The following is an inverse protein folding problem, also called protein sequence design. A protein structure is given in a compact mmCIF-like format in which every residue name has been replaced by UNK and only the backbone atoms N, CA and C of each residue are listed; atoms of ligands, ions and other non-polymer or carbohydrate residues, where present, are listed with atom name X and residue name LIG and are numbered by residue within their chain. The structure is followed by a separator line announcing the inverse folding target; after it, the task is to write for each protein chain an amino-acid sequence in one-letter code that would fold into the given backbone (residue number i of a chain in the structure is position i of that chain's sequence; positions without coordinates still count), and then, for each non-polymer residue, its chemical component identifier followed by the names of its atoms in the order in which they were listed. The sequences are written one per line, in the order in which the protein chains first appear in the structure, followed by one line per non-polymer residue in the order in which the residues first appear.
data_IF_333667274257
#
_entry.id   IF_333667274257
#
_cell.length_a   1.000
_cell.length_b   1.000
_cell.length_c   1.000
_cell.angle_alpha   90.00
_cell.angle_beta   90.00
_cell.angle_gamma   90.00
#
_symmetry.space_group_name_H-M   'P 1'
#
loop_
_entity.id
_entity.type
_entity.pdbx_description
1 polymer ?
#
# COMPACT_ATOMS: atom_id res chain seq x y z
N UNK A 1 2.70 -10.26 -14.45
CA UNK A 1 3.25 -8.95 -14.94
C UNK A 1 2.53 -7.71 -14.74
N UNK A 2 2.54 -6.64 -14.31
CA UNK A 2 1.14 -5.24 -14.26
C UNK A 2 2.08 -4.80 -15.43
N UNK A 3 1.49 -4.16 -15.83
CA UNK A 3 1.64 -3.10 -17.02
C UNK A 3 1.24 -1.67 -16.31
N UNK A 4 2.02 -0.66 -16.56
CA UNK A 4 1.64 0.69 -16.01
C UNK A 4 0.29 1.19 -15.81
N UNK A 5 -0.49 0.99 -17.11
CA UNK A 5 -1.97 1.39 -17.63
C UNK A 5 -2.56 0.65 -16.65
N UNK A 6 -2.51 -0.13 -16.13
CA UNK A 6 -2.80 -1.06 -14.96
C UNK A 6 -3.05 -0.60 -13.98
N UNK A 7 -2.23 0.35 -13.46
CA UNK A 7 -2.17 0.70 -12.22
C UNK A 7 -2.93 1.93 -12.22
N UNK A 8 -4.06 2.40 -13.24
CA UNK A 8 -5.21 3.63 -13.15
C UNK A 8 -5.84 2.83 -12.51
N UNK A 9 -6.12 1.55 -12.71
CA UNK A 9 -7.53 0.71 -12.12
C UNK A 9 -7.76 0.28 -11.04
N UNK A 10 -6.50 0.23 -9.86
CA UNK A 10 -5.69 -0.04 -8.86
C UNK A 10 -6.54 0.99 -7.76
N UNK A 11 -7.39 0.99 -6.98
CA UNK A 11 -7.76 1.89 -5.81
C UNK A 11 -7.05 2.11 -4.46
N UNK A 12 -5.75 0.94 -4.36
CA UNK A 12 -4.91 1.36 -3.16
C UNK A 12 -3.97 0.78 -3.26
N UNK A 13 -2.48 1.05 -3.09
CA UNK A 13 -1.18 1.13 -3.35
C UNK A 13 -0.57 0.95 -1.69
N UNK A 14 0.01 0.04 -1.58
CA UNK A 14 1.34 0.00 -0.60
C UNK A 14 2.50 -0.39 -0.89
N UNK A 15 3.71 -0.37 -0.18
CA UNK A 15 4.99 -0.68 -0.33
C UNK A 15 5.27 -1.88 0.77
N UNK A 16 5.78 -3.07 0.80
CA UNK A 16 6.38 -3.94 2.11
C UNK A 16 7.81 -3.64 2.16
N UNK A 17 8.73 -3.08 3.07
CA UNK A 17 9.58 -3.36 3.43
C UNK A 17 10.36 -3.71 4.47
N UNK A 18 11.78 -4.31 5.06
CA UNK A 18 12.08 -3.91 6.12
C UNK A 18 12.65 -3.06 6.85
N UNK A 19 12.64 -1.81 5.87
CA UNK A 19 12.76 -0.49 6.68
C UNK A 19 11.38 0.05 7.03
N UNK A 20 10.08 -0.61 6.25
CA UNK A 20 9.09 0.11 5.95
C UNK A 20 7.82 -0.12 6.43
N UNK A 21 8.02 -1.91 6.98
CA UNK A 21 7.19 -2.73 6.82
C UNK A 21 5.63 -2.88 5.97
N UNK A 22 4.90 -2.09 6.51
CA UNK A 22 3.65 -1.48 5.46
C UNK A 22 3.62 -0.23 5.67
N UNK A 23 3.86 0.43 4.54
CA UNK A 23 3.48 2.10 4.10
C UNK A 23 2.54 1.94 3.31
N UNK A 24 1.39 2.77 2.98
CA UNK A 24 0.73 3.29 2.16
C UNK A 24 1.24 4.51 1.16
N UNK A 25 0.77 4.11 0.10
CA UNK A 25 0.96 5.08 -0.91
C UNK A 25 -0.20 5.51 -1.79
N UNK A 26 -0.22 7.04 -1.74
CA UNK A 26 -0.55 8.16 -1.89
C UNK A 26 -0.93 8.06 -3.72
N UNK A 27 0.50 8.81 -3.99
CA UNK A 27 1.14 9.11 -5.95
C UNK A 27 2.20 8.14 -5.97
N UNK A 28 2.20 7.25 -7.22
CA UNK A 28 3.75 7.10 -7.72
C UNK A 28 3.10 7.76 -9.32
N UNK A 29 4.49 9.11 -9.87
CA UNK A 29 3.97 9.19 -11.01
C UNK A 29 3.15 10.37 -11.07
N UNK A 30 2.34 9.71 -12.28
CA UNK A 30 0.90 10.38 -12.43
C UNK A 30 -0.50 10.00 -11.78
N UNK A 31 -0.08 8.74 -11.23
CA UNK A 31 -1.12 7.41 -10.88
C UNK A 31 -1.36 7.93 -9.53
N UNK A 32 -2.34 8.06 -8.21
CA UNK A 32 -2.92 8.55 -7.26
C UNK A 32 -3.89 7.50 -6.71
N UNK A 33 -3.37 6.71 -5.58
CA UNK A 33 -3.98 5.95 -5.30
C UNK A 33 -4.38 6.48 -3.81
N UNK A 34 -6.01 5.25 -3.31
CA UNK A 34 -6.73 6.07 -2.39
C UNK A 34 -5.57 5.19 -0.83
N UNK A 35 -5.57 5.96 0.28
CA UNK A 35 -5.02 5.07 1.59
C UNK A 35 -6.70 4.89 2.25
N UNK A 36 -7.13 4.05 1.62
CA UNK A 36 -8.63 3.31 1.91
C UNK A 36 -8.36 2.69 3.66
N UNK A 37 -9.41 2.19 3.64
CA UNK A 37 -9.64 1.42 4.99
C UNK A 37 -8.88 -0.30 5.02
N UNK A 38 -8.65 -0.67 3.93
CA UNK A 38 -8.34 -2.56 3.46
C UNK A 38 -6.53 -1.78 3.75
N UNK A 39 -5.80 -0.66 3.26
CA UNK A 39 -4.76 -0.05 3.66
C UNK A 39 -4.23 0.05 4.59
N UNK A 40 -4.86 0.45 5.75
CA UNK A 40 -5.06 0.98 6.79
C UNK A 40 -5.05 -0.43 7.84
N UNK A 41 -5.52 -1.11 7.50
CA UNK A 41 -6.62 -2.61 8.47
C UNK A 41 -5.22 -3.28 8.01
N UNK A 42 -4.40 -3.52 6.93
CA UNK A 42 -2.88 -4.32 6.66
C UNK A 42 -2.01 -3.76 7.30
N UNK A 43 -2.04 -2.83 7.40
CA UNK A 43 -0.99 -1.82 8.01
C UNK A 43 -0.44 -2.37 9.53
N UNK A 44 -2.06 -1.57 10.18
CA UNK A 44 -1.98 -2.45 11.55
C UNK A 44 -2.20 -3.93 11.78
N UNK A 45 -3.02 -4.85 10.85
CA UNK A 45 -2.52 -5.68 11.30
C UNK A 45 -1.05 -6.43 11.30
N UNK A 46 -0.43 -5.83 10.49
CA UNK A 46 1.07 -6.04 10.75
C UNK A 46 1.91 -5.80 11.69
N UNK A 47 1.69 -4.52 12.36
CA UNK A 47 2.24 -3.98 13.05
C UNK A 47 1.77 -4.59 14.37
N UNK A 48 0.51 -5.45 14.83
CA UNK A 48 0.06 -6.12 15.88
C UNK A 48 0.93 -7.57 15.79
N UNK A 49 1.29 -7.42 14.62
CA UNK A 49 1.76 -9.78 14.85
C UNK A 49 3.47 -9.29 14.93
N UNK A 50 3.90 -8.40 14.85
CA UNK A 50 5.44 -7.90 14.48
C UNK A 50 5.93 -7.48 16.16
N UNK A 51 4.98 -6.78 16.71
CA UNK A 51 5.63 -6.30 18.23
C UNK A 51 4.79 -7.25 19.50
N UNK A 52 4.34 -7.86 18.57
CA UNK A 52 4.06 -9.48 20.18
C UNK A 52 5.01 -9.75 21.07
#
# INVERSE_FOLDING_TARGET
HIMPEELADFEQCWLTGTAAEVTPVGKIGDFTFEVGALTREISDAYEKLVRA
#
